data_IF_273538087827
#
_entry.id   IF_273538087827
#
_cell.length_a   1.000
_cell.length_b   1.000
_cell.length_c   1.000
_cell.angle_alpha   90.00
_cell.angle_beta   90.00
_cell.angle_gamma   90.00
#
_symmetry.space_group_name_H-M   'P 1'
#
loop_
_entity.id
_entity.type
_entity.pdbx_description
1 polymer ?
#
# COMPACT_ATOMS: atom_id res chain seq x y z
N UNK A 1 -15.33 32.83 -17.86
CA UNK A 1 -16.23 31.57 -17.06
C UNK A 1 -15.98 30.48 -17.26
N UNK A 2 -15.70 29.46 -17.68
CA UNK A 2 -13.86 29.50 -16.76
C UNK A 2 -14.27 29.87 -14.82
N UNK A 3 -13.93 28.04 -14.49
CA UNK A 3 -13.51 28.35 -12.72
C UNK A 3 -15.64 28.11 -12.32
N UNK A 4 -15.41 27.04 -12.37
CA UNK A 4 -16.72 26.33 -11.30
C UNK A 4 -16.80 24.89 -11.22
N UNK A 5 -15.79 23.87 -12.16
CA UNK A 5 -15.74 22.33 -11.99
C UNK A 5 -14.72 21.50 -11.28
N UNK A 6 -13.57 22.86 -10.89
CA UNK A 6 -12.85 21.92 -9.85
C UNK A 6 -12.96 22.01 -8.87
N UNK A 7 -13.89 21.90 -7.49
CA UNK A 7 -14.04 21.96 -6.42
C UNK A 7 -15.58 21.35 -5.94
N UNK A 8 -16.04 20.40 -6.94
CA UNK A 8 -16.90 19.59 -6.75
C UNK A 8 -16.00 18.32 -5.95
N UNK A 9 -15.17 18.29 -4.96
CA UNK A 9 -14.70 17.55 -3.90
C UNK A 9 -15.17 15.91 -4.29
N UNK A 10 -14.64 15.30 -5.11
CA UNK A 10 -15.17 14.12 -5.53
C UNK A 10 -15.46 13.35 -3.93
N UNK A 11 -16.71 12.84 -3.63
CA UNK A 11 -17.18 12.31 -2.81
C UNK A 11 -16.50 10.77 -2.80
N UNK A 12 -15.69 10.33 -2.37
CA UNK A 12 -14.97 8.77 -2.23
C UNK A 12 -16.43 8.07 -2.47
N UNK A 13 -16.33 7.25 -3.56
CA UNK A 13 -17.54 6.59 -4.17
C UNK A 13 -18.31 6.86 -5.07
N UNK A 14 -18.28 7.76 -6.14
CA UNK A 14 -19.35 8.00 -7.49
C UNK A 14 -18.23 8.39 -8.34
N UNK A 15 -17.07 7.64 -8.60
CA UNK A 15 -15.86 7.72 -9.77
C UNK A 15 -15.28 6.27 -9.34
N UNK A 16 -15.33 5.20 -10.30
CA UNK A 16 -14.96 3.94 -10.18
C UNK A 16 -13.34 4.51 -10.22
N UNK A 17 -12.90 4.81 -11.30
CA UNK A 17 -11.35 5.07 -11.04
C UNK A 17 -10.70 5.89 -9.78
N UNK A 18 -11.51 6.58 -9.12
CA UNK A 18 -11.02 7.05 -7.90
C UNK A 18 -11.08 5.64 -6.97
N UNK A 19 -11.66 4.97 -6.69
CA UNK A 19 -11.75 3.48 -5.78
C UNK A 19 -11.04 2.86 -6.53
N UNK A 20 -10.49 2.41 -7.71
CA UNK A 20 -9.48 1.82 -8.04
C UNK A 20 -7.76 2.38 -7.45
N UNK A 21 -8.01 3.79 -7.69
CA UNK A 21 -6.87 4.59 -7.12
C UNK A 21 -6.66 4.50 -6.01
N UNK A 22 -7.41 4.41 -4.54
CA UNK A 22 -7.44 4.27 -3.48
C UNK A 22 -7.28 3.25 -3.61
N UNK A 23 -7.51 1.70 -3.63
CA UNK A 23 -7.14 0.52 -3.35
C UNK A 23 -5.31 0.61 -3.46
N UNK A 24 -4.61 0.93 -4.77
CA UNK A 24 -3.20 1.10 -4.86
C UNK A 24 -2.83 2.65 -3.88
N UNK A 25 -3.38 3.63 -3.71
CA UNK A 25 -2.92 4.56 -2.83
C UNK A 25 -2.19 3.62 -1.26
N UNK A 26 -3.50 3.05 -1.05
CA UNK A 26 -3.84 2.18 0.63
C UNK A 26 -2.61 1.64 0.40
N UNK A 27 -1.95 0.98 -0.13
CA UNK A 27 -0.38 0.23 -0.52
C UNK A 27 0.82 1.15 -0.04
N UNK A 28 0.74 2.15 -0.25
CA UNK A 28 1.93 3.19 -0.23
C UNK A 28 1.35 3.98 0.80
N UNK A 29 0.51 3.79 1.54
CA UNK A 29 -0.16 4.32 2.64
C UNK A 29 0.62 3.75 3.88
N UNK A 30 0.10 2.16 3.60
CA UNK A 30 0.87 1.53 4.58
C UNK A 30 2.60 1.10 4.79
N UNK A 31 3.15 1.63 3.92
CA UNK A 31 4.40 1.05 3.44
C UNK A 31 4.85 2.68 4.46
N UNK A 32 4.55 3.44 3.97
CA UNK A 32 5.40 4.90 4.73
C UNK A 32 4.82 4.83 6.45
N UNK A 33 3.25 3.65 6.81
CA UNK A 33 3.32 3.87 8.30
C UNK A 33 3.84 2.90 8.43
N UNK A 34 4.34 1.73 8.16
CA UNK A 34 5.92 0.79 8.20
C UNK A 34 7.01 1.21 8.15
N UNK A 35 7.22 2.27 7.71
CA UNK A 35 8.31 2.89 8.25
C UNK A 35 8.08 3.85 9.18
N UNK A 36 7.56 4.85 9.12
CA UNK A 36 7.46 5.74 10.58
C UNK A 36 7.29 5.08 11.79
N UNK A 37 6.25 3.97 12.01
CA UNK A 37 5.90 3.29 13.16
C UNK A 37 6.76 1.76 13.62
N UNK A 38 8.15 1.80 12.68
CA UNK A 38 8.98 0.72 12.69
C UNK A 38 7.92 -0.44 13.12
N UNK A 39 6.90 -0.60 11.72
CA UNK A 39 6.23 -1.65 12.18
C UNK A 39 6.33 -2.91 11.11
N UNK A 40 7.00 -3.67 11.30
CA UNK A 40 6.93 -4.55 10.38
C UNK A 40 5.61 -5.78 9.29
N UNK A 41 4.42 -5.67 10.73
CA UNK A 41 3.27 -5.87 10.15
C UNK A 41 2.60 -4.91 9.11
N UNK A 42 2.69 -3.91 9.33
CA UNK A 42 2.00 -3.13 7.90
C UNK A 42 2.94 -3.01 6.82
N UNK A 43 4.26 -3.05 6.98
CA UNK A 43 4.78 -3.57 5.58
C UNK A 43 4.06 -5.26 5.06
N UNK A 44 4.33 -6.03 6.02
CA UNK A 44 3.69 -7.26 5.07
C UNK A 44 2.26 -6.85 4.88
N UNK A 45 1.50 -6.43 5.68
CA UNK A 45 0.33 -5.81 4.93
C UNK A 45 0.07 -4.94 3.42
N UNK A 46 0.85 -4.32 3.85
CA UNK A 46 1.12 -3.27 2.44
C UNK A 46 1.51 -4.36 1.18
N UNK A 47 2.51 -5.22 1.21
CA UNK A 47 2.89 -6.14 0.46
C UNK A 47 1.77 -7.32 0.15
N UNK A 48 0.81 -7.44 1.20
CA UNK A 48 -0.34 -8.55 0.73
C UNK A 48 -1.59 -7.33 -0.09
N UNK A 49 -1.48 -6.35 -0.09
CA UNK A 49 -2.39 -5.22 -0.82
C UNK A 49 -2.07 -4.93 -2.07
N UNK A 50 -0.64 -5.92 -2.30
CA UNK A 50 -0.46 -4.81 -3.35
C UNK A 50 -1.04 -6.50 -4.58
N UNK A 51 -1.51 -5.79 -5.39
CA UNK A 51 -2.32 -5.98 -6.71
C UNK A 51 -1.41 -7.23 -7.58
N UNK A 52 -0.12 -7.11 -8.05
CA UNK A 52 0.70 -8.57 -8.62
C UNK A 52 0.87 -9.09 -7.38
N UNK A 53 1.53 -8.59 -6.53
CA UNK A 53 1.68 -9.92 -5.27
C UNK A 53 0.70 -10.90 -4.77
N UNK A 54 -0.42 -10.48 -4.95
CA UNK A 54 -1.84 -11.16 -4.32
C UNK A 54 -2.16 -11.92 -5.51
N UNK A 55 -1.94 -11.77 -6.77
CA UNK A 55 -2.43 -12.41 -7.61
C UNK A 55 -2.06 -13.86 -7.89
N UNK A 56 -0.47 -13.91 -6.90
CA UNK A 56 0.46 -14.89 -7.72
C UNK A 56 0.75 -15.75 -6.58
N UNK A 57 0.76 -14.88 -4.96
CA UNK A 57 1.46 -15.57 -3.81
C UNK A 57 0.03 -15.90 -3.12
N UNK A 58 -0.39 -16.95 -2.07
CA UNK A 58 -0.84 -16.62 -1.07
C UNK A 58 -0.39 -16.03 0.28
N UNK A 59 -0.73 -15.71 1.20
CA UNK A 59 -0.73 -14.88 2.32
C UNK A 59 0.34 -14.98 3.09
N UNK A 60 0.79 -16.52 3.65
CA UNK A 60 1.70 -17.33 3.99
C UNK A 60 3.27 -17.25 3.42
N UNK A 61 2.75 -17.27 2.22
CA UNK A 61 4.29 -17.14 1.17
C UNK A 61 4.81 -15.82 0.94
N UNK A 62 3.71 -14.83 0.92
CA UNK A 62 4.01 -13.33 0.94
C UNK A 62 4.94 -12.87 2.31
N UNK A 63 4.15 -12.89 3.22
CA UNK A 63 4.38 -13.22 4.92
C UNK A 63 6.00 -13.86 5.03
N UNK A 64 6.60 -14.69 3.97
CA UNK A 64 7.72 -15.60 4.06
C UNK A 64 8.84 -14.62 3.07
N UNK A 65 8.20 -14.15 1.88
CA UNK A 65 9.15 -13.33 1.02
C UNK A 65 9.51 -12.22 1.78
N UNK A 66 8.33 -11.30 2.53
CA UNK A 66 8.93 -10.06 3.14
C UNK A 66 9.62 -10.36 4.14
N UNK A 67 9.62 -11.29 5.26
CA UNK A 67 10.63 -11.50 6.18
C UNK A 67 12.46 -12.11 5.43
N UNK A 68 12.42 -12.48 4.47
CA UNK A 68 13.39 -12.53 3.95
C UNK A 68 13.77 -11.25 3.26
N UNK A 69 12.64 -10.33 2.51
CA UNK A 69 13.53 -9.06 2.23
C UNK A 69 13.90 -8.39 3.40
N UNK A 70 13.66 -8.51 4.51
CA UNK A 70 13.43 -7.90 6.06
C UNK A 70 15.06 -7.87 6.49
N UNK A 71 15.45 -9.47 6.34
CA UNK A 71 16.85 -10.01 6.34
C UNK A 71 17.95 -9.13 5.31
N UNK A 72 17.67 -9.41 4.21
CA UNK A 72 18.37 -9.05 2.96
C UNK A 72 18.73 -7.49 3.35
N UNK A 73 17.73 -6.63 3.74
CA UNK A 73 17.99 -5.69 3.95
C UNK A 73 18.16 -4.70 4.97
N UNK A 74 18.49 -5.80 5.95
CA UNK A 74 18.77 -5.61 7.19
C UNK A 74 19.67 -4.40 7.75
N UNK A 75 20.78 -4.35 6.60
CA UNK A 75 21.43 -2.66 7.08
C UNK A 75 20.64 -1.51 6.66
N UNK A 76 20.09 -1.40 6.12
CA UNK A 76 18.73 -0.26 5.84
C UNK A 76 17.90 0.02 6.59
N UNK A 77 16.70 -0.85 7.04
CA UNK A 77 15.67 -1.27 7.80
C UNK A 77 16.12 -1.77 8.98
N UNK A 78 16.57 -1.11 9.56
CA UNK A 78 16.68 -1.56 11.08
C UNK A 78 15.47 -1.72 12.11
N UNK A 79 14.71 -2.01 11.53
CA UNK A 79 13.13 -2.10 12.77
C UNK A 79 12.41 -3.63 12.07
#
# INVERSE_FOLDING_TARGET
MSEDRAFKLAIPGSNPAAALNRTNINVQELAVKAALEKDRAAAVQAVMFDPLTSALLAPREIERMVNEMFEAEAKWLQF
#
